data_IF_848037415674
#
_entry.id   IF_848037415674
#
_cell.length_a   1.000
_cell.length_b   1.000
_cell.length_c   1.000
_cell.angle_alpha   90.00
_cell.angle_beta   90.00
_cell.angle_gamma   90.00
#
_symmetry.space_group_name_H-M   'P 1'
#
loop_
_entity.id
_entity.type
_entity.pdbx_description
1 polymer ?
#
# COMPACT_ATOMS: atom_id res chain seq x y z
N UNK A 1 23.70 -4.47 21.53
CA UNK A 1 23.30 -4.53 20.40
C UNK A 1 23.26 -5.89 20.00
N UNK A 2 23.42 -6.72 20.40
CA UNK A 2 23.00 -8.12 19.91
C UNK A 2 20.73 -8.39 19.52
N UNK A 3 19.97 -8.02 20.49
CA UNK A 3 18.77 -7.54 20.29
C UNK A 3 18.10 -6.87 19.22
N UNK A 4 18.99 -5.67 18.33
CA UNK A 4 18.62 -5.29 17.73
C UNK A 4 18.65 -5.64 15.90
N UNK A 5 19.71 -6.36 16.00
CA UNK A 5 20.21 -6.97 14.91
C UNK A 5 19.48 -8.37 14.02
N UNK A 6 18.73 -8.85 15.63
CA UNK A 6 18.03 -9.87 15.69
C UNK A 6 16.55 -9.07 15.19
N UNK A 7 16.35 -7.91 15.99
CA UNK A 7 14.87 -7.48 15.40
C UNK A 7 15.03 -7.26 14.15
N UNK A 8 16.20 -6.47 13.24
CA UNK A 8 16.20 -6.47 11.92
C UNK A 8 15.82 -7.47 11.29
N UNK A 9 16.52 -8.58 11.44
CA UNK A 9 16.91 -9.55 10.65
C UNK A 9 15.10 -10.14 10.63
N UNK A 10 14.21 -10.12 11.37
CA UNK A 10 13.45 -10.65 12.03
C UNK A 10 12.14 -10.11 10.99
N UNK A 11 12.29 -8.78 11.15
CA UNK A 11 11.61 -7.81 10.50
C UNK A 11 11.74 -8.22 8.71
N UNK A 12 13.14 -8.02 8.24
CA UNK A 12 13.43 -9.07 6.75
C UNK A 12 12.38 -9.77 6.92
N UNK A 13 12.84 -11.11 7.48
CA UNK A 13 11.85 -12.19 7.18
C UNK A 13 10.96 -12.08 6.76
N UNK A 14 9.80 -11.46 7.92
CA UNK A 14 8.57 -11.20 8.29
C UNK A 14 7.79 -10.31 6.16
N UNK A 15 8.94 -9.28 6.12
CA UNK A 15 8.38 -8.81 4.91
C UNK A 15 8.67 -9.57 4.00
N UNK A 16 10.02 -10.41 3.44
CA UNK A 16 9.57 -11.40 2.65
C UNK A 16 9.41 -12.40 2.63
N UNK A 17 8.38 -12.77 3.19
CA UNK A 17 7.39 -13.62 3.82
C UNK A 17 6.19 -12.89 3.21
N UNK A 18 5.83 -11.87 3.79
CA UNK A 18 4.67 -10.98 3.13
C UNK A 18 4.60 -10.68 1.72
N UNK A 19 5.58 -10.59 1.44
CA UNK A 19 6.38 -10.59 -0.18
C UNK A 19 5.52 -11.51 -1.39
N UNK A 20 5.68 -12.85 -0.72
CA UNK A 20 5.45 -14.18 -1.43
C UNK A 20 4.13 -14.15 -0.71
N UNK A 21 3.29 -14.39 -0.03
CA UNK A 21 1.59 -14.13 0.48
C UNK A 21 1.37 -12.81 -0.34
N UNK A 22 1.13 -11.69 -0.72
CA UNK A 22 0.96 -10.62 -1.29
C UNK A 22 0.76 -11.38 -2.56
N UNK A 23 1.95 -11.98 -3.14
CA UNK A 23 2.13 -12.61 -4.60
C UNK A 23 1.01 -13.14 -5.27
N UNK A 24 0.62 -14.58 -3.94
CA UNK A 24 -0.35 -15.35 -3.94
C UNK A 24 -1.54 -14.81 -4.49
N UNK A 25 -1.72 -13.68 -3.28
CA UNK A 25 -2.93 -13.35 -2.91
C UNK A 25 -4.02 -12.47 -4.89
N UNK A 26 -2.50 -11.92 -5.49
CA UNK A 26 -2.60 -11.09 -6.50
C UNK A 26 -2.73 -11.89 -7.82
N UNK A 27 -3.07 -13.29 -7.50
CA UNK A 27 -2.95 -14.54 -8.42
C UNK A 27 -4.49 -14.94 -8.42
N UNK A 28 -5.13 -14.75 -7.32
CA UNK A 28 -6.25 -15.56 -6.82
C UNK A 28 -6.95 -15.34 -7.98
N UNK A 29 -8.69 -16.38 -8.13
CA UNK A 29 -9.65 -15.84 -8.73
C UNK A 29 -10.42 -15.09 -8.33
N UNK A 30 -10.75 -13.99 -9.50
CA UNK A 30 -11.97 -13.10 -9.07
C UNK A 30 -12.91 -13.38 -9.03
N UNK A 31 -13.54 -14.59 -9.41
CA UNK A 31 -14.46 -15.54 -8.64
C UNK A 31 -14.76 -15.69 -7.04
N UNK A 32 -13.64 -15.57 -6.28
CA UNK A 32 -13.29 -15.67 -4.64
C UNK A 32 -13.74 -14.32 -4.39
N UNK A 33 -14.23 -13.30 -5.16
CA UNK A 33 -14.28 -11.59 -4.67
C UNK A 33 -15.64 -11.54 -5.08
N UNK A 34 -15.86 -10.59 -4.00
CA UNK A 34 -16.89 -9.91 -4.46
C UNK A 34 -16.79 -8.12 -5.15
N UNK A 35 -17.33 -8.33 -6.18
CA UNK A 35 -17.27 -6.93 -7.38
C UNK A 35 -17.73 -5.57 -6.06
N UNK A 36 -17.15 -4.90 -6.08
CA UNK A 36 -17.72 -3.67 -5.43
C UNK A 36 -17.70 -2.63 -6.93
N UNK A 37 -18.60 -1.35 -6.45
CA UNK A 37 -18.88 -0.27 -7.46
C UNK A 37 -17.29 0.47 -7.52
N UNK A 38 -17.60 0.32 -8.95
CA UNK A 38 -15.70 0.96 -8.76
C UNK A 38 -16.58 2.47 -10.38
N UNK A 39 -16.53 4.12 -10.16
CA UNK A 39 -16.60 5.01 -11.27
C UNK A 39 -15.29 5.35 -11.76
N UNK A 40 -14.10 4.80 -11.55
CA UNK A 40 -12.68 5.10 -12.28
C UNK A 40 -12.95 4.76 -13.60
N UNK A 41 -12.27 5.28 -14.62
CA UNK A 41 -12.19 4.06 -16.32
C UNK A 41 -11.52 3.43 -15.56
N UNK A 42 -11.10 2.14 -16.50
CA UNK A 42 -9.84 1.64 -16.89
C UNK A 42 -9.74 1.12 -15.66
N UNK A 43 -10.56 0.81 -14.17
CA UNK A 43 -10.40 0.10 -13.17
C UNK A 43 -11.42 -0.37 -12.27
N UNK A 44 -11.05 -1.48 -11.91
CA UNK A 44 -11.85 -2.25 -10.62
C UNK A 44 -11.69 -2.58 -9.39
N UNK A 45 -12.65 -2.99 -8.68
CA UNK A 45 -12.27 -3.03 -7.11
C UNK A 45 -12.74 -4.10 -7.01
N UNK A 46 -12.48 -5.11 -6.11
CA UNK A 46 -13.35 -5.98 -5.25
C UNK A 46 -12.74 -6.05 -3.95
N UNK A 47 -13.72 -7.03 -2.97
CA UNK A 47 -13.53 -7.68 -2.06
C UNK A 47 -13.87 -8.78 -1.54
N UNK A 48 -12.97 -9.32 -0.27
CA UNK A 48 -13.56 -10.72 0.22
C UNK A 48 -13.53 -10.45 1.54
N UNK A 49 -13.74 -11.23 2.76
CA UNK A 49 -13.85 -11.73 3.73
C UNK A 49 -12.24 -12.15 4.16
N UNK A 50 -11.37 -11.60 4.50
CA UNK A 50 -9.93 -11.70 5.32
C UNK A 50 -10.09 -12.28 6.80
N UNK A 51 -8.66 -12.84 7.26
CA UNK A 51 -8.60 -13.55 8.57
C UNK A 51 -9.18 -12.55 9.87
N UNK A 52 -8.58 -11.34 9.53
CA UNK A 52 -8.82 -10.35 10.94
C UNK A 52 -9.45 -9.28 10.24
N UNK A 53 -9.71 -8.74 8.75
CA UNK A 53 -10.13 -7.57 8.45
C UNK A 53 -10.18 -8.15 6.65
N UNK A 54 -11.77 -7.57 6.14
CA UNK A 54 -11.70 -7.20 4.81
C UNK A 54 -10.49 -7.19 4.01
N UNK A 55 -10.57 -7.96 2.86
CA UNK A 55 -9.60 -7.61 2.37
C UNK A 55 -9.96 -6.74 0.59
N UNK A 56 -9.91 -5.43 0.24
CA UNK A 56 -10.03 -4.97 -0.88
C UNK A 56 -8.90 -4.81 -1.56
N UNK A 57 -9.66 -5.49 -2.92
CA UNK A 57 -8.47 -5.34 -3.91
C UNK A 57 -8.66 -4.27 -5.35
N UNK A 58 -7.84 -3.36 -5.81
CA UNK A 58 -8.11 -2.77 -6.66
C UNK A 58 -7.16 -3.03 -8.64
N UNK A 59 -7.78 -3.22 -9.03
CA UNK A 59 -6.64 -2.96 -10.59
C UNK A 59 -7.19 -1.68 -11.55
N UNK A 60 -6.30 -1.55 -12.03
CA UNK A 60 -6.20 -0.34 -13.12
C UNK A 60 -5.30 -0.25 -14.12
N UNK A 61 -5.48 0.59 -14.74
CA UNK A 61 -4.49 0.54 -16.02
C UNK A 61 -3.40 2.01 -16.28
N UNK A 62 -2.87 2.27 -16.20
CA UNK A 62 -1.86 3.62 -15.94
C UNK A 62 -1.46 3.78 -17.26
N UNK A 63 -1.72 4.80 -18.17
CA UNK A 63 -0.65 4.81 -18.99
C UNK A 63 0.50 5.88 -18.93
N UNK A 64 1.88 4.62 -18.44
CA UNK A 64 2.86 4.87 -17.62
C UNK A 64 3.62 3.46 -17.76
N UNK A 65 5.12 3.56 -18.14
CA UNK A 65 5.87 2.43 -18.09
C UNK A 65 5.76 2.53 -16.66
N UNK A 66 5.96 0.63 -16.05
CA UNK A 66 6.08 0.05 -15.17
C UNK A 66 6.96 0.79 -14.48
N UNK A 67 7.86 0.91 -14.83
CA UNK A 67 9.40 2.09 -13.93
C UNK A 67 9.14 3.61 -13.47
N UNK A 68 8.00 3.99 -13.85
CA UNK A 68 7.66 5.43 -13.38
C UNK A 68 6.97 4.87 -12.09
N UNK A 69 6.07 4.23 -12.27
CA UNK A 69 4.97 3.84 -11.34
C UNK A 69 5.98 3.22 -10.01
N UNK A 70 6.58 2.44 -10.47
CA UNK A 70 7.58 2.00 -9.37
C UNK A 70 8.57 2.55 -8.72
N UNK A 71 8.64 3.46 -9.60
CA UNK A 71 9.69 4.67 -8.84
C UNK A 71 8.15 5.75 -8.14
N UNK A 72 7.30 6.30 -8.20
CA UNK A 72 5.94 6.95 -7.63
C UNK A 72 6.01 6.33 -5.85
N UNK A 73 6.06 4.71 -6.39
CA UNK A 73 5.21 3.86 -5.29
C UNK A 73 5.98 3.37 -4.50
N UNK A 74 7.68 3.22 -5.06
CA UNK A 74 8.24 2.81 -4.37
C UNK A 74 9.44 3.64 -3.57
N UNK A 75 9.93 4.16 -4.87
CA UNK A 75 11.21 4.75 -4.54
C UNK A 75 11.41 6.17 -3.73
N UNK A 76 10.31 7.21 -4.62
CA UNK A 76 9.73 8.26 -4.04
C UNK A 76 8.63 8.35 -2.99
N UNK A 77 8.26 7.17 -2.19
CA UNK A 77 6.97 7.12 -1.59
C UNK A 77 6.95 8.02 -0.13
N UNK A 78 8.07 8.62 -0.21
CA UNK A 78 8.27 9.88 0.86
C UNK A 78 7.57 11.26 0.43
N UNK A 79 7.34 11.10 -0.97
CA UNK A 79 6.85 12.48 -1.63
C UNK A 79 5.34 12.10 -1.90
N UNK A 80 4.66 11.50 -1.29
CA UNK A 80 3.46 10.87 -1.63
C UNK A 80 1.83 11.65 -1.28
N UNK A 81 2.68 13.18 -0.46
CA UNK A 81 1.94 13.89 0.00
C UNK A 81 1.59 14.67 -0.71
N UNK A 82 2.27 15.29 -2.36
CA UNK A 82 2.36 15.97 -3.22
C UNK A 82 0.86 15.61 -3.84
N UNK A 83 0.80 14.36 -4.27
CA UNK A 83 -0.30 13.80 -5.08
C UNK A 83 -1.27 12.84 -3.86
N UNK A 84 -1.00 12.82 -3.07
CA UNK A 84 -2.05 11.46 -2.20
C UNK A 84 -2.46 12.22 -1.26
N UNK A 85 -3.59 12.90 -1.43
CA UNK A 85 -4.43 13.69 -0.17
C UNK A 85 -4.68 12.23 0.83
N UNK A 86 -4.76 11.35 1.27
CA UNK A 86 -5.11 10.10 2.34
C UNK A 86 -3.83 10.44 3.24
N UNK A 87 -2.50 11.05 2.88
CA UNK A 87 -1.12 10.25 3.38
C UNK A 87 -1.05 11.76 4.06
N UNK A 88 -0.68 11.81 5.05
CA UNK A 88 0.23 13.25 6.06
C UNK A 88 1.81 12.78 5.68
N UNK A 89 2.16 11.84 5.79
CA UNK A 89 4.08 11.54 5.81
C UNK A 89 4.05 9.94 5.64
N UNK A 90 4.99 9.74 4.71
CA UNK A 90 5.78 8.33 4.60
C UNK A 90 7.10 8.62 5.33
N UNK A 91 7.69 8.40 6.06
CA UNK A 91 9.22 8.18 6.87
C UNK A 91 9.85 7.02 6.57
N UNK A 92 11.10 7.18 6.04
CA UNK A 92 11.73 5.88 6.10
C UNK A 92 12.47 5.77 7.70
N UNK A 93 12.35 5.45 8.31
CA UNK A 93 12.27 4.67 9.92
C UNK A 93 13.93 4.05 9.99
N UNK A 94 13.70 2.93 8.84
CA UNK A 94 15.15 2.36 8.54
C UNK A 94 15.52 1.24 7.62
N UNK A 95 16.62 1.61 6.73
CA UNK A 95 16.81 0.44 5.80
C UNK A 95 17.34 -0.83 5.87
N UNK A 96 16.86 -1.52 6.01
CA UNK A 96 16.83 -3.16 6.20
C UNK A 96 17.75 -4.15 4.78
N UNK A 97 18.06 -3.55 3.68
CA UNK A 97 18.58 -4.32 2.42
C UNK A 97 18.14 -3.36 1.18
N UNK A 98 18.95 -3.47 0.36
CA UNK A 98 18.61 -2.00 -1.30
C UNK A 98 17.40 -2.56 -1.76
N UNK A 99 16.41 -3.69 -0.86
CA UNK A 99 15.03 -3.33 -2.09
C UNK A 99 14.36 -3.87 -0.18
N UNK A 100 14.61 -3.64 0.76
CA UNK A 100 13.75 -3.80 1.97
C UNK A 100 13.73 -3.02 3.29
N UNK A 101 12.69 -2.38 3.84
CA UNK A 101 12.68 -1.03 4.32
C UNK A 101 11.80 -1.13 5.55
N UNK A 102 11.79 -0.47 6.78
CA UNK A 102 10.54 -0.09 8.04
C UNK A 102 10.07 0.88 7.45
N UNK A 103 9.37 2.01 7.22
CA UNK A 103 8.53 2.90 6.89
C UNK A 103 7.24 3.30 7.84
N UNK A 104 7.36 4.61 8.50
CA UNK A 104 6.37 4.78 9.03
C UNK A 104 5.60 5.61 8.17
N UNK A 105 3.86 5.58 8.02
CA UNK A 105 2.67 6.30 7.66
C UNK A 105 2.09 7.05 8.33
N UNK A 106 1.87 7.79 8.27
CA UNK A 106 0.61 9.01 9.28
C UNK A 106 -0.16 9.44 7.83
N UNK A 107 -1.67 9.01 8.21
CA UNK A 107 -2.26 9.50 7.14
C UNK A 107 -3.08 10.55 7.78
N UNK A 108 -4.28 11.63 6.73
CA UNK A 108 -4.88 12.53 7.11
C UNK A 108 -6.16 11.57 8.21
N UNK A 109 -6.84 12.45 8.66
CA UNK A 109 -8.14 12.37 9.03
C UNK A 109 -9.18 11.98 8.31
N UNK A 110 -9.92 11.63 8.19
CA UNK A 110 -11.15 11.03 6.96
C UNK A 110 -12.48 11.15 6.93
N UNK A 111 -13.29 11.51 6.21
CA UNK A 111 -14.72 12.04 6.22
C UNK A 111 -14.95 13.29 7.49
N UNK A 112 -14.34 14.21 7.29
CA UNK A 112 -14.46 15.57 7.75
C UNK A 112 -13.81 15.43 9.71
N UNK A 113 -13.41 14.26 9.68
CA UNK A 113 -12.69 13.71 11.30
C UNK A 113 -13.35 12.66 11.79
N UNK A 114 -15.01 12.35 11.33
CA UNK A 114 -15.63 11.08 12.03
C UNK A 114 -14.08 9.61 12.03
N UNK A 115 -13.84 9.68 11.11
CA UNK A 115 -12.09 8.89 11.35
C UNK A 115 -11.11 9.56 11.10
N UNK A 116 -10.46 9.53 13.02
CA UNK A 116 -8.89 10.08 12.99
C UNK A 116 -8.38 9.83 12.42
N UNK A 117 -6.66 10.51 12.42
CA UNK A 117 -5.42 10.06 11.59
C UNK A 117 -4.95 8.90 11.86
N UNK A 118 -4.44 7.59 11.51
CA UNK A 118 -3.55 6.60 12.18
C UNK A 118 -2.60 6.37 11.87
N UNK A 119 -1.13 6.42 12.22
CA UNK A 119 -0.34 5.77 12.06
C UNK A 119 -0.02 4.36 11.57
N UNK A 120 0.98 3.83 11.25
CA UNK A 120 1.62 2.89 10.71
C UNK A 120 2.65 2.30 10.41
N UNK A 121 3.34 1.18 11.31
CA UNK A 121 4.70 0.92 11.12
C UNK A 121 4.78 -0.66 10.07
N UNK A 122 5.34 -0.37 8.88
CA UNK A 122 5.18 -1.71 7.94
C UNK A 122 6.80 -1.89 7.73
N UNK A 123 6.94 -3.23 7.30
CA UNK A 123 8.22 -3.13 6.14
C UNK A 123 7.69 -3.62 4.88
N UNK A 124 8.21 -3.24 4.09
CA UNK A 124 8.29 -2.70 2.87
C UNK A 124 8.95 -3.62 1.97
N UNK A 125 9.10 -4.74 1.07
CA UNK A 125 9.86 -5.09 0.19
C UNK A 125 9.72 -5.49 -1.17
N UNK A 126 10.51 -4.69 -1.82
CA UNK A 126 10.25 -5.05 -3.34
C UNK A 126 11.29 -5.99 -4.01
N UNK A 127 10.73 -6.41 -5.31
CA UNK A 127 11.28 -7.46 -6.30
C UNK A 127 10.94 -6.92 -7.77
N UNK A 128 12.09 -7.04 -8.32
CA UNK A 128 12.01 -6.65 -9.95
C UNK A 128 11.18 -8.02 -10.63
N UNK A 129 10.14 -8.26 -11.48
CA UNK A 129 9.73 -9.65 -11.59
C UNK A 129 10.69 -9.73 -12.80
N UNK A 130 10.91 -11.26 -13.20
CA UNK A 130 11.44 -12.31 -14.51
C UNK A 130 11.26 -11.15 -15.71
N UNK A 131 12.03 -11.55 -16.74
CA UNK A 131 12.45 -10.94 -18.31
C UNK A 131 11.59 -9.64 -18.34
N UNK A 132 11.46 -8.32 -17.25
CA UNK A 132 11.31 -7.14 -17.38
C UNK A 132 9.56 -7.24 -17.29
N UNK A 133 9.19 -8.07 -16.62
CA UNK A 133 7.25 -7.94 -16.36
C UNK A 133 6.95 -7.12 -15.95
N UNK A 134 7.38 -6.94 -15.08
CA UNK A 134 7.46 -4.87 -13.97
C UNK A 134 8.25 -5.21 -12.92
N UNK A 135 7.79 -5.24 -11.58
CA UNK A 135 7.63 -5.04 -10.10
C UNK A 135 6.38 -5.13 -9.16
N UNK A 136 7.48 -6.07 -7.66
CA UNK A 136 6.35 -6.29 -6.95
C UNK A 136 6.99 -5.87 -5.50
N UNK A 137 6.00 -4.79 -5.12
CA UNK A 137 5.84 -4.63 -3.60
C UNK A 137 5.04 -4.59 -2.51
N UNK A 138 5.46 -5.87 -1.64
CA UNK A 138 5.06 -6.39 -0.56
C UNK A 138 4.97 -5.15 0.93
N UNK A 139 3.88 -5.41 1.31
CA UNK A 139 4.05 -4.66 2.70
C UNK A 139 3.02 -5.42 3.92
N UNK A 140 3.49 -5.36 5.38
CA UNK A 140 2.89 -5.88 6.76
C UNK A 140 3.14 -4.82 7.41
N UNK A 141 2.41 -4.85 8.32
CA UNK A 141 2.50 -4.19 9.29
C UNK A 141 3.45 -4.91 10.80
N UNK A 142 4.37 -4.47 11.14
CA UNK A 142 5.45 -5.03 12.24
C UNK A 142 5.37 -4.14 13.38
N UNK A 143 5.43 -5.05 14.54
CA UNK A 143 5.76 -4.44 16.04
C UNK A 143 6.99 -3.88 16.40
N UNK A 144 7.24 -2.44 15.80
CA UNK A 144 8.69 -1.81 16.31
C UNK A 144 9.08 -1.44 17.05
N UNK A 145 9.90 -1.71 17.79
CA UNK A 145 10.25 -1.39 19.37
C UNK A 145 11.41 -0.03 19.43
N UNK A 146 11.32 0.78 17.97
CA UNK A 146 12.32 1.88 17.52
C UNK A 146 11.38 3.04 18.03
N UNK A 147 11.65 4.32 18.55
CA UNK A 147 11.22 5.11 19.29
C UNK A 147 10.51 6.19 18.34
N UNK A 148 9.48 5.67 17.85
CA UNK A 148 8.08 5.88 17.18
C UNK A 148 6.94 6.97 18.25
N UNK A 149 6.99 7.64 18.78
CA UNK A 149 5.98 8.54 19.79
C UNK A 149 4.42 8.24 19.03
N UNK A 150 4.00 8.09 19.60
CA UNK A 150 2.23 8.21 19.50
C UNK A 150 1.77 9.43 19.71
N UNK A 151 1.64 10.10 18.20
CA UNK A 151 0.99 11.31 18.80
C UNK A 151 -0.09 10.98 19.34
N UNK A 152 -0.49 12.54 20.07
CA UNK A 152 -1.82 12.99 20.76
C UNK A 152 -3.14 12.86 19.38
N UNK A 153 -3.72 12.26 19.97
CA UNK A 153 -4.97 11.93 18.54
C UNK A 153 -4.92 10.60 17.82
N UNK A 154 -3.53 10.41 17.30
CA UNK A 154 -3.56 9.40 16.26
C UNK A 154 -3.49 7.90 16.84
N UNK A 155 -4.16 6.86 16.10
CA UNK A 155 -4.41 5.40 16.07
C UNK A 155 -3.39 4.91 15.84
N UNK A 156 -2.46 3.85 15.74
CA UNK A 156 -1.69 3.14 15.88
C UNK A 156 -2.70 1.85 15.08
N UNK A 157 -2.92 1.93 14.06
CA UNK A 157 -3.26 0.68 13.01
C UNK A 157 -2.37 -0.57 12.75
N UNK A 158 -2.75 -1.25 12.30
CA UNK A 158 -2.02 -2.33 12.10
C UNK A 158 -2.33 -2.80 10.49
N UNK A 159 -1.56 -3.19 9.63
CA UNK A 159 -1.90 -3.78 8.07
C UNK A 159 -1.84 -4.84 8.48
N UNK A 160 -2.25 -6.12 7.66
CA UNK A 160 -1.79 -6.91 7.22
C UNK A 160 -1.14 -7.30 5.91
N UNK A 161 -1.18 -8.37 5.60
CA UNK A 161 -0.54 -8.62 3.80
C UNK A 161 -1.19 -7.28 3.00
N UNK A 162 -0.36 -6.66 2.37
CA UNK A 162 -1.11 -5.74 1.05
C UNK A 162 -0.15 -5.15 0.41
N UNK A 163 0.06 -4.46 -0.79
CA UNK A 163 1.26 -4.19 -1.24
C UNK A 163 0.35 -3.20 -3.06
N UNK A 164 1.58 -3.85 -3.82
CA UNK A 164 1.59 -3.00 -5.20
C UNK A 164 2.00 -4.53 -6.56
N UNK A 165 0.89 -4.83 -7.15
CA UNK A 165 1.89 -5.44 -8.54
C UNK A 165 2.06 -4.95 -9.65
N UNK A 166 2.95 -4.70 -9.76
CA UNK A 166 3.29 -3.46 -11.15
C UNK A 166 3.75 -4.25 -12.61
N UNK A 167 2.76 -4.19 -12.96
CA UNK A 167 2.84 -5.17 -14.43
C UNK A 167 2.32 -4.78 -15.80
N UNK A 168 4.14 -4.91 -16.97
CA UNK A 168 3.47 -4.35 -17.90
C UNK A 168 2.55 -4.99 -18.76
N UNK A 169 1.89 -3.74 -19.25
CA UNK A 169 0.21 -3.80 -20.18
C UNK A 169 0.64 -2.71 -21.57
N UNK A 170 -0.26 -3.59 -22.79
CA UNK A 170 -0.08 -2.78 -23.84
C UNK A 170 0.16 -1.23 -23.82
N UNK A 171 -1.00 -0.74 -22.69
CA UNK A 171 -1.38 0.62 -22.89
C UNK A 171 -0.12 1.70 -21.83
N UNK A 172 0.73 0.69 -21.31
CA UNK A 172 1.59 1.11 -19.94
C UNK A 172 1.68 0.16 -18.97
N UNK A 173 1.08 0.56 -17.86
CA UNK A 173 1.46 -0.43 -16.60
C UNK A 173 -0.39 -0.87 -16.22
N UNK A 174 -0.79 -2.42 -16.31
CA UNK A 174 -1.60 -2.28 -15.06
C UNK A 174 -0.78 -2.98 -13.89
N UNK A 175 -1.86 -2.39 -13.23
CA UNK A 175 -1.52 -2.18 -11.69
C UNK A 175 -2.55 -2.87 -10.72
N UNK A 176 -2.03 -3.58 -9.88
CA UNK A 176 -2.68 -4.42 -9.03
C UNK A 176 -2.50 -3.99 -7.33
N UNK A 177 -3.54 -3.69 -6.79
CA UNK A 177 -3.40 -3.11 -5.16
C UNK A 177 -4.55 -3.74 -4.58
N UNK A 178 -4.04 -4.90 -2.98
CA UNK A 178 -4.28 -4.72 -2.25
C UNK A 178 -4.27 -3.82 -1.23
N UNK A 179 -5.30 -3.49 -0.02
CA UNK A 179 -5.65 -2.90 1.07
C UNK A 179 -6.06 -4.29 2.31
N UNK A 180 -5.39 -4.20 3.05
CA UNK A 180 -5.30 -5.45 4.05
C UNK A 180 -5.35 -4.57 5.43
N UNK A 181 -6.35 -3.88 5.86
CA UNK A 181 -6.11 -2.74 6.94
C UNK A 181 -6.88 -3.29 8.64
N UNK A 182 -6.71 -2.82 9.93
CA UNK A 182 -6.86 -3.01 10.60
C UNK A 182 -6.66 -1.24 11.07
N UNK A 183 -7.71 -0.36 11.09
CA UNK A 183 -7.44 0.63 11.84
C UNK A 183 -7.67 1.43 13.01
N UNK A 184 -8.04 -0.10 13.58
CA UNK A 184 -8.43 0.14 14.66
C UNK A 184 -9.20 1.05 15.25
N UNK A 185 -9.55 0.94 17.11
CA UNK A 185 -10.56 1.97 17.18
C UNK A 185 -11.77 1.71 17.52
N UNK A 186 -12.85 2.36 17.37
CA UNK A 186 -14.24 1.98 17.73
C UNK A 186 -15.15 2.70 16.13
N UNK A 187 -14.85 1.99 15.43
CA UNK A 187 -15.16 2.58 13.65
C UNK A 187 -16.15 1.53 13.13
N UNK A 188 -17.54 1.79 13.29
CA UNK A 188 -18.53 0.83 12.39
C UNK A 188 -17.90 0.19 11.19
N UNK A 189 -18.09 -0.79 11.21
CA UNK A 189 -17.49 -1.50 10.10
C UNK A 189 -18.04 -0.91 8.13
N UNK A 190 -19.16 -0.89 8.67
CA UNK A 190 -19.84 0.11 7.47
C UNK A 190 -19.05 1.09 6.60
N UNK A 191 -18.94 2.11 7.38
CA UNK A 191 -17.87 3.37 7.03
C UNK A 191 -16.58 2.70 6.61
N UNK A 192 -15.89 1.69 7.19
CA UNK A 192 -14.67 1.56 6.64
C UNK A 192 -14.85 0.79 5.27
N UNK A 193 -15.69 -0.12 5.00
CA UNK A 193 -16.30 -0.79 3.90
C UNK A 193 -16.72 0.32 2.86
N UNK A 194 -17.37 1.28 3.27
CA UNK A 194 -17.11 2.43 1.86
C UNK A 194 -16.27 3.14 1.89
N UNK A 195 -15.09 3.23 2.90
CA UNK A 195 -14.33 4.36 2.92
C UNK A 195 -12.98 3.65 1.51
N UNK A 196 -12.58 2.34 2.27
CA UNK A 196 -11.81 1.52 1.40
C UNK A 196 -11.97 2.27 -0.40
N UNK A 197 -12.94 1.99 -0.84
CA UNK A 197 -13.15 1.98 -2.38
C UNK A 197 -13.05 3.22 -2.72
N UNK A 198 -13.63 4.00 -1.99
CA UNK A 198 -13.66 5.56 -2.34
C UNK A 198 -11.97 5.99 -2.40
N UNK A 199 -11.05 5.53 -1.12
CA UNK A 199 -10.21 6.24 -1.04
C UNK A 199 -9.41 4.74 -2.24
N UNK A 200 -9.23 4.23 -3.14
CA UNK A 200 -8.95 3.30 -3.82
C UNK A 200 -9.01 4.01 -5.09
N UNK A 201 -10.36 4.57 -5.46
CA UNK A 201 -10.91 5.28 -6.77
C UNK A 201 -10.09 7.00 -6.57
N UNK A 202 -9.90 7.57 -5.43
CA UNK A 202 -9.37 8.69 -5.46
C UNK A 202 -7.62 8.47 -5.68
N UNK A 203 -6.70 7.43 -4.87
CA UNK A 203 -5.86 7.27 -5.02
C UNK A 203 -5.26 6.66 -6.51
N UNK A 204 -6.01 6.21 -7.22
CA UNK A 204 -5.74 5.70 -8.62
C UNK A 204 -5.83 6.83 -9.31
N UNK A 205 -6.63 7.64 -9.32
CA UNK A 205 -7.01 9.06 -10.19
C UNK A 205 -5.98 9.79 -9.87
N UNK A 206 -5.20 10.11 -8.48
CA UNK A 206 -3.90 11.03 -8.25
C UNK A 206 -2.79 10.50 -8.66
N UNK A 207 -2.43 9.25 -8.58
CA UNK A 207 -1.54 8.33 -9.23
C UNK A 207 -1.55 8.54 -10.65
N UNK A 208 -2.25 8.40 -11.63
CA UNK A 208 -2.55 8.47 -12.78
C UNK A 208 -1.53 10.12 -13.30
N UNK A 209 -2.13 11.31 -12.46
CA UNK A 209 -2.24 12.52 -12.47
C UNK A 209 -0.37 12.72 -12.11
N UNK A 210 0.01 11.99 -11.14
CA UNK A 210 1.51 12.43 -11.25
C UNK A 210 2.22 11.34 -11.76
N UNK A 211 1.98 10.24 -12.51
CA UNK A 211 2.53 9.51 -13.49
C UNK A 211 2.32 10.22 -14.73
N UNK A 212 1.66 10.90 -15.02
CA UNK A 212 2.00 11.70 -16.24
C UNK A 212 2.38 12.95 -16.26
N UNK A 213 2.72 13.69 -14.94
CA UNK A 213 3.57 14.64 -14.58
C UNK A 213 4.99 14.55 -14.44
N UNK A 214 5.59 13.25 -13.87
CA UNK A 214 6.87 12.74 -13.97
C UNK A 214 7.47 12.73 -15.67
N UNK A 215 6.45 12.03 -16.37
CA UNK A 215 6.51 11.73 -17.82
C UNK A 215 6.87 12.93 -18.82
N UNK A 216 6.09 13.97 -18.26
CA UNK A 216 6.10 15.32 -19.35
C UNK A 216 7.70 15.59 -18.64
N UNK A 217 8.54 15.54 -17.96
CA UNK A 217 9.78 15.95 -17.02
C UNK A 217 10.99 15.13 -17.52
N UNK A 218 10.75 13.80 -18.57
CA UNK A 218 12.10 13.28 -19.00
C UNK A 218 11.81 13.67 -20.52
#
# INVERSE_FOLDING_TARGET
>A
MSNQADDDTRALAIGEAALEEFHGMCLESKSLWRTESCKVPDASIWSKPGKAVRLFQAEAILEAPPSVVFEILHINIADTREWNTSVDACTLMKQLSPNAEIMHTLTCAMYGGLVSARDFINVRVSKELDDQAGYIVGTTGIEYKGSVVRSSGVTRGMNGVMGFLILRHAKGTRLVWIINTDVKGWIPRSLIDAAIPAEMESYIVALRKRAAALQAQQ
#
